data_IF_930105446358
#
_entry.id   IF_930105446358
#
_cell.length_a   1.000
_cell.length_b   1.000
_cell.length_c   1.000
_cell.angle_alpha   90.00
_cell.angle_beta   90.00
_cell.angle_gamma   90.00
#
_symmetry.space_group_name_H-M   'P 1'
#
loop_
_entity.id
_entity.type
_entity.pdbx_description
1 polymer ?
#
# COMPACT_ATOMS: atom_id res chain seq x y z
N UNK A 1 24.39 17.80 -2.02
CA UNK A 1 22.95 17.68 -1.18
C UNK A 1 23.13 15.96 -2.35
N UNK A 2 23.03 14.91 -2.18
CA UNK A 2 22.69 13.45 -2.28
C UNK A 2 21.45 12.79 -2.22
N UNK A 3 21.17 11.67 -3.29
CA UNK A 3 19.99 10.62 -3.37
C UNK A 3 20.81 9.80 -2.79
N UNK A 4 19.88 9.43 -1.62
CA UNK A 4 19.46 7.81 -0.89
C UNK A 4 18.93 6.99 -1.75
N UNK A 5 18.95 6.35 -2.24
CA UNK A 5 18.40 4.92 -3.05
C UNK A 5 18.31 3.71 -2.03
N UNK A 6 17.02 3.43 -2.12
CA UNK A 6 17.00 1.71 -1.58
C UNK A 6 15.85 1.43 -2.57
N UNK A 7 16.42 -0.36 -2.98
CA UNK A 7 15.79 -0.80 -3.57
C UNK A 7 15.54 -2.02 -2.87
N UNK A 8 13.97 -2.23 -2.91
CA UNK A 8 13.14 -3.61 -2.13
C UNK A 8 12.88 -4.36 -3.53
N UNK A 9 12.90 -5.64 -3.67
CA UNK A 9 12.32 -6.74 -4.14
C UNK A 9 12.69 -8.34 -3.58
N UNK A 10 12.14 -9.25 -4.87
CA UNK A 10 12.75 -10.43 -4.29
C UNK A 10 13.77 -10.99 -5.12
N UNK A 11 14.55 -12.35 -4.70
CA UNK A 11 15.27 -12.73 -5.95
C UNK A 11 15.65 -14.52 -4.82
N UNK A 12 15.44 -14.85 -6.50
CA UNK A 12 15.47 -17.03 -5.87
C UNK A 12 17.13 -17.43 -5.31
N UNK A 13 17.62 -16.35 -5.47
CA UNK A 13 19.03 -16.61 -4.08
C UNK A 13 18.71 -15.42 -2.88
N UNK A 14 17.64 -15.12 -2.62
CA UNK A 14 17.20 -14.68 -1.36
C UNK A 14 17.45 -15.51 -0.33
N UNK A 15 17.82 -15.39 0.99
CA UNK A 15 17.71 -16.12 1.98
C UNK A 15 16.83 -15.58 2.96
N UNK A 16 16.30 -13.93 2.90
CA UNK A 16 15.51 -13.40 3.70
C UNK A 16 14.15 -14.44 3.86
N UNK A 17 13.29 -14.40 5.13
CA UNK A 17 12.17 -14.81 5.50
C UNK A 17 10.91 -14.05 4.98
N UNK A 18 11.41 -13.02 3.97
CA UNK A 18 10.65 -11.98 3.43
C UNK A 18 9.85 -11.83 1.81
N UNK A 19 9.30 -11.56 1.73
CA UNK A 19 8.60 -10.94 0.62
C UNK A 19 8.06 -10.00 0.06
N UNK A 20 8.08 -9.19 -0.85
CA UNK A 20 7.35 -7.69 -1.11
C UNK A 20 6.58 -8.31 -2.32
N UNK A 21 5.42 -7.66 -2.34
CA UNK A 21 4.52 -7.68 -3.47
C UNK A 21 4.48 -5.97 -3.37
N UNK A 22 3.46 -5.52 -4.74
CA UNK A 22 3.17 -4.48 -5.02
C UNK A 22 1.89 -3.80 -6.03
N UNK A 23 1.34 -2.66 -6.13
CA UNK A 23 0.49 -2.46 -7.65
C UNK A 23 0.31 -1.30 -7.52
N UNK A 24 -0.66 -0.27 -8.28
CA UNK A 24 -0.94 1.02 -8.60
C UNK A 24 -2.03 1.52 -8.01
N UNK A 25 -2.03 2.25 -7.33
CA UNK A 25 -3.83 2.70 -7.05
C UNK A 25 -4.08 4.12 -8.07
N UNK A 26 -5.27 4.21 -8.54
CA UNK A 26 -5.40 4.75 -9.54
C UNK A 26 -6.14 6.25 -8.73
N UNK A 27 -6.76 5.77 -7.64
CA UNK A 27 -7.15 7.33 -6.92
C UNK A 27 -6.56 6.80 -5.55
N UNK A 28 -7.07 7.92 -4.45
CA UNK A 28 -7.00 7.63 -2.69
C UNK A 28 -7.94 6.20 -2.39
N UNK A 29 -8.88 6.20 -2.89
CA UNK A 29 -10.01 5.18 -2.48
C UNK A 29 -9.54 3.66 -3.13
N UNK A 30 -8.64 3.46 -3.96
CA UNK A 30 -8.72 2.18 -4.76
C UNK A 30 -8.11 0.88 -3.77
N UNK A 31 -9.58 0.23 -3.03
CA UNK A 31 -9.37 -0.49 -2.30
C UNK A 31 -8.34 -1.85 -3.01
N UNK A 32 -9.25 -1.97 -4.56
CA UNK A 32 -8.67 -2.93 -5.25
C UNK A 32 -7.13 -3.00 -5.47
N UNK A 33 -6.28 -1.95 -5.65
CA UNK A 33 -5.19 -2.23 -5.43
C UNK A 33 -4.35 -2.58 -4.31
N UNK A 34 -4.76 -2.39 -3.34
CA UNK A 34 -4.72 -2.59 -1.83
C UNK A 34 -4.50 -3.71 -1.52
N UNK A 35 -6.02 -4.86 -2.08
CA UNK A 35 -6.09 -6.07 -1.77
C UNK A 35 -5.02 -7.23 -2.89
N UNK A 36 -5.02 -6.25 -3.84
CA UNK A 36 -3.86 -7.29 -5.16
C UNK A 36 -2.65 -7.10 -4.33
N UNK A 37 -2.22 -5.69 -3.90
CA UNK A 37 -1.12 -5.80 -3.28
C UNK A 37 -0.77 -6.83 -2.04
N UNK A 38 -1.92 -7.21 -0.99
CA UNK A 38 -1.71 -8.10 -0.23
C UNK A 38 -1.99 -9.34 -1.02
N UNK A 39 -2.78 -9.60 -1.92
CA UNK A 39 -2.99 -11.22 -2.49
C UNK A 39 -1.69 -11.36 -3.11
N UNK A 40 -0.70 -10.23 -3.45
CA UNK A 40 0.71 -10.67 -4.68
C UNK A 40 1.70 -11.01 -3.13
N UNK A 41 1.42 -10.74 -1.89
CA UNK A 41 2.22 -12.13 -1.13
C UNK A 41 1.73 -12.99 -0.26
N UNK A 42 0.56 -13.29 -0.52
CA UNK A 42 0.06 -14.05 0.09
C UNK A 42 -1.29 -13.95 1.45
N UNK A 43 -0.95 -12.47 1.59
CA UNK A 43 -1.92 -12.15 3.17
C UNK A 43 -3.42 -11.99 2.69
N UNK A 44 -3.44 -12.21 1.77
CA UNK A 44 -5.49 -12.18 1.14
C UNK A 44 -5.39 -13.26 0.33
N UNK A 45 -6.37 -14.35 1.34
CA UNK A 45 -6.53 -15.23 0.08
C UNK A 45 -7.95 -15.66 -0.32
N UNK A 46 -8.21 -16.41 -1.45
CA UNK A 46 -9.64 -16.42 -2.05
C UNK A 46 -10.34 -17.03 -0.48
N UNK A 47 -11.50 -16.84 -0.45
CA UNK A 47 -12.58 -17.20 0.41
C UNK A 47 -12.91 -18.85 0.05
N UNK A 48 -11.93 -20.03 0.98
CA UNK A 48 -12.40 -21.41 0.31
C UNK A 48 -11.44 -21.81 -0.69
N UNK A 49 -9.93 -21.10 -0.34
CA UNK A 49 -9.07 -22.02 -0.96
C UNK A 49 -8.20 -23.18 -0.06
N UNK A 50 -8.60 -24.10 -0.18
CA UNK A 50 -8.01 -25.64 0.74
C UNK A 50 -6.43 -25.67 1.01
N UNK A 51 -5.69 -24.95 -0.05
CA UNK A 51 -4.16 -25.55 0.11
C UNK A 51 -3.44 -24.81 1.02
N UNK A 52 -2.67 -25.07 1.60
CA UNK A 52 -1.72 -24.87 3.08
C UNK A 52 -1.07 -23.81 2.31
N UNK A 53 -1.20 -22.24 2.18
CA UNK A 53 -0.18 -21.49 2.06
C UNK A 53 0.40 -21.41 3.17
N UNK A 54 1.94 -21.61 2.97
CA UNK A 54 3.00 -21.61 4.06
C UNK A 54 2.10 -20.47 4.95
N UNK A 55 2.01 -20.10 6.26
CA UNK A 55 0.93 -19.05 6.92
C UNK A 55 2.89 -17.81 6.77
N UNK A 56 1.53 -16.72 6.21
CA UNK A 56 2.34 -15.11 6.19
C UNK A 56 2.05 -14.44 7.45
N UNK A 57 3.01 -13.59 7.86
CA UNK A 57 3.04 -12.71 8.84
C UNK A 57 2.88 -11.55 7.82
N UNK A 58 1.73 -10.34 8.25
CA UNK A 58 1.90 -9.03 7.41
C UNK A 58 3.40 -8.13 8.37
N UNK A 59 3.94 -7.60 7.63
CA UNK A 59 5.09 -7.15 8.28
C UNK A 59 4.91 -5.60 8.04
N UNK A 60 4.65 -4.75 6.91
CA UNK A 60 4.51 -3.72 6.62
C UNK A 60 3.59 -3.20 5.09
N UNK A 61 2.85 -2.40 5.08
CA UNK A 61 2.76 -1.58 3.80
C UNK A 61 3.06 -0.72 3.74
N UNK A 62 3.73 0.03 2.51
CA UNK A 62 4.02 1.37 2.00
C UNK A 62 3.14 1.86 0.82
N UNK A 63 2.95 3.36 0.85
CA UNK A 63 2.00 3.78 0.13
C UNK A 63 2.58 4.87 -0.37
N UNK A 64 1.66 5.56 -1.38
CA UNK A 64 2.15 6.83 -2.16
C UNK A 64 1.02 7.72 -1.77
N UNK A 65 0.67 8.87 -1.51
CA UNK A 65 -0.92 9.17 -1.52
C UNK A 65 -0.72 11.15 -1.95
N UNK A 66 -1.56 11.34 -2.92
CA UNK A 66 -1.64 12.63 -2.80
C UNK A 66 -3.50 13.35 -3.27
N UNK A 67 -3.53 14.45 -3.31
CA UNK A 67 -5.28 14.50 -3.50
C UNK A 67 -5.18 15.27 -4.75
N UNK A 68 -5.62 14.18 -5.31
CA UNK A 68 -5.80 14.22 -7.08
C UNK A 68 -6.01 15.68 -7.20
N UNK A 69 -4.83 16.40 -8.04
CA UNK A 69 -5.34 17.56 -8.88
C UNK A 69 -6.06 18.01 -9.61
N UNK A 70 -6.91 17.01 -10.04
CA UNK A 70 -8.29 17.43 -11.21
C UNK A 70 -9.63 18.03 -9.95
N UNK A 71 -9.00 18.45 -8.65
CA UNK A 71 -10.35 18.35 -7.74
C UNK A 71 -10.98 17.40 -7.67
N UNK A 72 -11.10 16.27 -8.22
CA UNK A 72 -12.03 15.02 -7.94
C UNK A 72 -11.59 13.49 -7.23
N UNK A 73 -12.25 12.93 -7.16
CA UNK A 73 -12.08 11.89 -6.92
C UNK A 73 -13.41 10.42 -7.77
N UNK A 74 -13.40 9.78 -8.58
CA UNK A 74 -14.81 8.97 -9.09
C UNK A 74 -15.22 9.94 -9.48
N UNK A 75 -15.10 11.31 -9.98
CA UNK A 75 -16.27 12.13 -10.28
C UNK A 75 -16.66 13.46 -9.43
N UNK A 76 -16.58 12.60 -8.45
CA UNK A 76 -16.95 13.57 -7.05
C UNK A 76 -15.71 14.40 -6.83
N UNK A 77 -16.19 15.94 -6.23
CA UNK A 77 -15.24 16.96 -5.90
C UNK A 77 -14.71 16.64 -4.73
N UNK A 78 -13.73 16.70 -4.06
CA UNK A 78 -13.22 16.99 -2.89
C UNK A 78 -12.47 18.23 -2.54
N UNK A 79 -12.18 18.61 -1.24
CA UNK A 79 -11.83 20.30 -0.69
C UNK A 79 -10.39 20.30 -0.22
N UNK A 80 -9.47 19.05 -0.43
CA UNK A 80 -8.34 18.73 0.16
C UNK A 80 -7.58 19.67 -0.80
N UNK A 81 -7.56 20.54 -1.65
CA UNK A 81 -6.49 21.60 -2.23
C UNK A 81 -6.98 22.65 -1.84
N UNK A 82 -8.07 23.04 -1.56
CA UNK A 82 -8.70 24.32 -1.20
C UNK A 82 -8.91 24.53 0.44
N UNK A 83 -8.71 23.72 0.94
CA UNK A 83 -8.85 23.86 2.52
C UNK A 83 -7.53 24.81 3.13
N UNK A 84 -7.30 25.68 3.20
CA UNK A 84 -6.69 26.60 3.78
C UNK A 84 -5.88 26.29 5.29
N UNK A 85 -6.87 25.52 6.26
CA UNK A 85 -6.16 25.00 7.08
C UNK A 85 -5.35 23.70 7.40
N UNK A 86 -5.71 22.49 6.49
CA UNK A 86 -5.32 21.10 6.55
C UNK A 86 -4.74 21.53 5.25
N UNK A 87 -3.33 20.82 5.34
CA UNK A 87 -2.59 20.79 3.83
C UNK A 87 -3.23 19.69 2.84
N UNK A 88 -3.18 19.80 2.00
CA UNK A 88 -3.37 18.45 0.53
C UNK A 88 -2.86 17.51 1.31
N UNK A 89 -1.67 17.15 1.35
CA UNK A 89 -0.97 15.99 1.90
C UNK A 89 -0.99 15.12 3.28
N UNK A 90 -1.93 16.03 3.81
CA UNK A 90 -2.20 15.79 5.42
C UNK A 90 -3.30 14.60 4.85
N UNK A 91 -4.32 15.64 4.76
CA UNK A 91 -6.00 15.04 4.26
C UNK A 91 -5.84 13.74 3.09
N UNK A 92 -4.53 13.16 2.04
CA UNK A 92 -4.37 12.21 1.40
C UNK A 92 -3.66 11.27 2.09
N UNK A 93 -3.25 11.66 2.96
CA UNK A 93 -2.65 10.08 3.81
C UNK A 93 -3.57 9.97 4.51
N UNK A 94 -4.32 10.88 5.36
CA UNK A 94 -5.48 10.24 6.13
C UNK A 94 -6.19 9.36 5.21
N UNK A 95 -6.60 9.69 4.30
CA UNK A 95 -7.77 9.15 3.08
C UNK A 95 -7.02 7.66 3.52
N UNK A 96 -5.30 7.57 2.08
CA UNK A 96 -4.45 6.19 2.32
C UNK A 96 -4.75 5.21 3.24
N UNK A 97 -4.19 6.09 4.58
CA UNK A 97 -3.89 5.49 5.51
C UNK A 97 -5.08 4.69 6.22
N UNK A 98 -6.47 5.25 6.14
CA UNK A 98 -7.35 4.87 6.49
C UNK A 98 -8.00 3.73 5.96
N UNK A 99 -8.17 3.60 4.48
CA UNK A 99 -8.36 3.02 3.57
C UNK A 99 -7.40 1.60 4.20
N UNK A 100 -6.39 1.58 4.13
CA UNK A 100 -5.32 0.67 4.12
C UNK A 100 -5.40 -0.25 5.75
N UNK A 101 -5.17 0.59 6.56
CA UNK A 101 -5.69 0.50 7.85
C UNK A 101 -7.11 -0.44 8.07
N UNK A 102 -7.70 0.24 7.45
CA UNK A 102 -9.06 -0.49 7.43
C UNK A 102 -9.32 -1.86 6.73
N UNK A 103 -8.68 -2.15 5.88
CA UNK A 103 -8.52 -3.36 4.89
C UNK A 103 -7.24 -4.68 5.32
N UNK A 104 -6.41 -4.05 6.36
CA UNK A 104 -4.62 -4.92 6.33
C UNK A 104 -5.65 -5.02 8.24
N UNK A 105 -6.87 -4.60 8.62
CA UNK A 105 -6.66 -4.77 10.04
C UNK A 105 -5.58 -4.10 10.93
N UNK A 106 -4.42 -3.12 10.58
CA UNK A 106 -3.20 -3.28 11.83
C UNK A 106 -3.03 -1.51 11.28
N UNK A 107 -2.47 -1.56 12.08
CA UNK A 107 -1.93 0.24 12.29
C UNK A 107 -0.56 0.48 11.69
N UNK A 108 0.52 -0.85 11.11
CA UNK A 108 1.20 -1.13 10.51
C UNK A 108 1.60 -0.33 9.04
N UNK A 109 1.24 1.09 8.80
CA UNK A 109 1.16 1.43 7.59
C UNK A 109 2.06 2.54 7.61
N UNK A 110 2.86 2.72 6.22
CA UNK A 110 3.90 3.92 5.87
C UNK A 110 3.23 4.48 5.17
N UNK A 111 2.59 5.49 4.98
CA UNK A 111 2.09 6.46 3.91
C UNK A 111 2.55 8.22 3.87
N UNK A 112 3.38 7.96 2.88
CA UNK A 112 4.58 9.29 1.81
C UNK A 112 3.41 10.38 1.26
N UNK A 113 3.45 11.15 1.78
CA UNK A 113 2.44 12.71 0.94
C UNK A 113 3.55 12.54 -0.36
N UNK A 114 2.46 13.29 -1.42
CA UNK A 114 3.54 14.01 -2.58
C UNK A 114 3.90 12.92 -3.69
N UNK A 115 2.85 12.75 -4.55
CA UNK A 115 3.26 11.25 -4.95
C UNK A 115 4.24 12.08 -7.08
N UNK A 116 3.35 13.03 -7.06
CA UNK A 116 3.99 13.51 -8.19
C UNK A 116 5.09 12.64 -9.45
N UNK A 117 4.70 12.31 -10.24
CA UNK A 117 5.50 11.24 -11.39
C UNK A 117 5.59 9.67 -10.24
N UNK A 118 5.18 9.87 -9.65
CA UNK A 118 4.96 8.14 -8.62
C UNK A 118 3.70 7.51 -8.72
N UNK A 119 3.14 6.99 -9.74
CA UNK A 119 1.53 6.50 -10.16
C UNK A 119 0.79 7.48 -10.92
N UNK A 120 -0.32 7.11 -11.33
CA UNK A 120 -1.67 8.15 -11.65
C UNK A 120 -1.73 9.37 -10.80
N UNK A 121 -1.91 10.24 -11.39
CA UNK A 121 -2.59 11.71 -10.68
C UNK A 121 -3.72 10.94 -9.87
N UNK A 122 -3.59 11.67 -8.75
CA UNK A 122 -4.39 11.24 -7.48
C UNK A 122 -3.87 9.86 -6.63
N UNK A 123 -3.75 9.07 -7.56
CA UNK A 123 -3.19 7.59 -6.92
C UNK A 123 -1.70 7.42 -6.69
N UNK A 124 -1.34 6.24 -6.50
CA UNK A 124 0.67 6.25 -6.45
C UNK A 124 0.08 4.73 -5.81
N UNK A 125 1.69 4.00 -5.84
CA UNK A 125 1.77 2.68 -5.64
C UNK A 125 1.72 2.67 -4.03
N UNK A 126 1.61 1.17 -3.94
CA UNK A 126 1.32 0.39 -2.71
C UNK A 126 2.08 -0.70 -2.75
N UNK A 127 2.86 -0.78 -1.57
CA UNK A 127 3.55 -2.40 -1.48
C UNK A 127 3.47 -2.79 -0.06
N UNK A 128 3.53 -3.76 -0.73
CA UNK A 128 3.72 -5.07 1.03
C UNK A 128 5.02 -6.09 1.24
N UNK A 129 5.07 -5.82 2.39
CA UNK A 129 6.13 -7.16 2.75
C UNK A 129 5.18 -7.81 3.97
N UNK A 130 5.84 -9.11 3.56
CA UNK A 130 5.34 -10.07 4.50
C UNK A 130 6.33 -11.26 5.01
N UNK A 131 6.45 -11.55 6.24
CA UNK A 131 7.31 -12.55 6.44
C UNK A 131 7.02 -14.42 6.14
N UNK A 132 7.73 -14.74 5.66
CA UNK A 132 7.41 -16.76 5.63
C UNK A 132 7.31 -16.93 6.74
N UNK A 133 6.51 -17.67 7.37
CA UNK A 133 6.62 -18.35 8.46
C UNK A 133 7.08 -20.13 8.37
N UNK A 134 8.11 -20.46 8.82
CA UNK A 134 8.50 -21.82 8.72
C UNK A 134 7.10 -22.81 9.49
N UNK A 135 7.22 -24.13 8.64
CA UNK A 135 6.17 -25.15 9.08
C UNK A 135 6.40 -25.73 10.25
N UNK A 136 7.57 -25.21 11.45
CA UNK A 136 7.70 -25.94 12.20
C UNK A 136 6.40 -25.74 13.42
N UNK A 137 6.29 -26.31 13.14
CA UNK A 137 5.15 -27.09 14.84
C UNK A 137 6.27 -27.87 15.64
N UNK A 138 6.54 -26.74 16.74
CA UNK A 138 6.48 -27.57 18.02
C UNK A 138 5.87 -28.19 18.61
#
# INVERSE_FOLDING_TARGET
>A
MHNVVIVLGNSASSAAPFTIGHAVMRDAIDAAAVIDALKSVGLHGERGSKTPTAAREFVNIFAKAEASPSGSIRGFRHIMLEDTDISSTRHARAAVGGLIGGLSGTGAVYVSGGAEHQGPSGGGPVAVIARLLDDRSD
#
